data_IF_431978583826
#
_entry.id   IF_431978583826
#
_cell.length_a   1.000
_cell.length_b   1.000
_cell.length_c   1.000
_cell.angle_alpha   90.00
_cell.angle_beta   90.00
_cell.angle_gamma   90.00
#
_symmetry.space_group_name_H-M   'P 1'
#
loop_
_entity.id
_entity.type
_entity.pdbx_description
1 polymer ?
#
# COMPACT_ATOMS: atom_id res chain seq x y z
N UNK A 1 29.89 -15.63 -16.51
CA UNK A 1 29.02 -14.91 -15.64
C UNK A 1 29.11 -14.23 -14.98
N UNK A 2 29.26 -12.46 -15.33
CA UNK A 2 30.27 -11.61 -14.04
C UNK A 2 29.22 -11.60 -12.90
N UNK A 3 30.32 -11.82 -12.07
CA UNK A 3 29.06 -11.50 -10.44
C UNK A 3 28.65 -10.36 -10.80
N UNK A 4 27.61 -10.35 -10.32
CA UNK A 4 26.61 -9.32 -10.21
C UNK A 4 26.64 -8.81 -8.34
N UNK A 5 27.24 -7.78 -8.19
CA UNK A 5 27.43 -7.26 -6.66
C UNK A 5 25.78 -6.70 -6.32
N UNK A 6 25.20 -5.82 -7.16
CA UNK A 6 23.94 -5.34 -6.75
C UNK A 6 23.14 -5.19 -7.70
N UNK A 7 22.10 -5.18 -7.21
CA UNK A 7 20.49 -5.53 -8.60
C UNK A 7 19.43 -4.26 -7.30
N UNK A 8 19.46 -3.38 -8.90
CA UNK A 8 17.84 -2.61 -8.53
C UNK A 8 16.70 -3.35 -9.06
N UNK A 9 15.56 -3.34 -8.15
CA UNK A 9 14.05 -4.19 -8.72
C UNK A 9 13.46 -3.36 -8.71
N UNK A 10 12.64 -2.79 -9.91
CA UNK A 10 11.30 -2.39 -9.32
C UNK A 10 10.41 -3.24 -9.56
N UNK A 11 8.92 -3.16 -8.57
CA UNK A 11 8.29 -3.99 -8.38
C UNK A 11 6.80 -3.89 -8.67
N UNK A 12 6.16 -4.80 -9.20
CA UNK A 12 4.72 -4.51 -9.79
C UNK A 12 3.78 -6.12 -9.27
N UNK A 13 2.52 -6.24 -9.81
CA UNK A 13 1.84 -7.45 -9.37
C UNK A 13 2.43 -8.46 -9.96
N UNK A 14 2.29 -8.72 -11.07
CA UNK A 14 2.86 -9.55 -12.31
C UNK A 14 4.63 -9.44 -12.88
N UNK A 15 4.97 -8.39 -12.88
CA UNK A 15 6.35 -8.13 -13.71
C UNK A 15 7.10 -6.91 -12.77
N UNK A 16 8.33 -7.19 -12.86
CA UNK A 16 9.36 -6.98 -12.51
C UNK A 16 10.39 -6.79 -13.59
N UNK A 17 11.34 -5.56 -12.80
CA UNK A 17 12.12 -5.02 -13.74
C UNK A 17 13.33 -5.32 -12.93
N UNK A 18 14.67 -5.78 -13.24
CA UNK A 18 15.38 -5.95 -12.65
C UNK A 18 16.68 -5.38 -13.51
N UNK A 19 18.05 -4.88 -12.95
CA UNK A 19 19.01 -3.98 -12.94
C UNK A 19 20.03 -4.08 -12.77
N UNK A 20 21.41 -4.87 -12.99
CA UNK A 20 22.48 -5.71 -12.07
C UNK A 20 23.43 -4.88 -12.40
N UNK A 21 24.43 -5.05 -11.41
CA UNK A 21 25.83 -4.08 -11.85
C UNK A 21 27.00 -5.14 -11.35
N UNK A 22 28.13 -5.13 -12.37
CA UNK A 22 29.11 -6.08 -11.25
C UNK A 22 30.22 -5.23 -10.63
N UNK A 23 31.04 -5.62 -10.39
CA UNK A 23 32.06 -4.59 -9.35
C UNK A 23 33.12 -3.44 -10.15
N UNK A 24 32.68 -3.03 -11.33
CA UNK A 24 33.33 -2.38 -11.73
C UNK A 24 31.99 -1.24 -12.24
N UNK A 25 30.94 -0.95 -11.71
CA UNK A 25 29.04 -0.77 -11.24
C UNK A 25 29.15 -0.71 -13.10
N UNK A 26 29.83 -1.64 -13.67
CA UNK A 26 28.45 -1.66 -15.12
C UNK A 26 27.58 -2.35 -14.89
N UNK A 27 26.40 -2.44 -16.06
CA UNK A 27 25.07 -3.01 -15.94
C UNK A 27 25.82 -4.67 -17.03
N UNK A 28 25.34 -5.28 -16.20
CA UNK A 28 25.74 -7.00 -16.68
C UNK A 28 24.06 -7.63 -16.48
N UNK A 29 22.95 -6.97 -15.90
CA UNK A 29 21.49 -7.77 -15.83
C UNK A 29 20.76 -6.07 -16.26
N UNK A 30 19.70 -6.33 -17.44
CA UNK A 30 18.75 -5.70 -17.79
C UNK A 30 17.68 -6.63 -18.39
N UNK A 31 16.92 -6.99 -17.22
CA UNK A 31 15.66 -8.13 -17.82
C UNK A 31 14.27 -7.92 -17.34
N UNK A 32 13.30 -8.13 -17.57
CA UNK A 32 12.20 -7.75 -17.46
C UNK A 32 11.75 -9.48 -17.05
N UNK A 33 11.15 -9.82 -15.71
CA UNK A 33 10.81 -11.13 -15.10
C UNK A 33 9.19 -11.45 -14.78
N UNK A 34 8.70 -12.38 -14.87
CA UNK A 34 7.54 -12.51 -14.54
C UNK A 34 7.64 -12.67 -12.98
N UNK A 35 7.01 -13.36 -12.24
CA UNK A 35 6.95 -13.36 -10.57
C UNK A 35 7.32 -14.90 -10.94
N UNK A 36 6.74 -15.48 -11.15
CA UNK A 36 7.59 -17.03 -11.03
C UNK A 36 9.37 -16.97 -11.44
N UNK A 37 9.46 -15.92 -12.78
CA UNK A 37 11.01 -16.74 -13.23
C UNK A 37 11.50 -15.05 -12.07
N UNK A 38 11.58 -14.68 -11.54
CA UNK A 38 11.98 -13.18 -10.70
C UNK A 38 12.52 -14.49 -9.79
N UNK A 39 11.50 -15.11 -9.34
CA UNK A 39 12.07 -15.85 -7.69
C UNK A 39 12.54 -17.11 -8.07
N UNK A 40 12.69 -17.69 -9.19
CA UNK A 40 13.38 -18.83 -9.60
C UNK A 40 14.97 -17.84 -9.82
N UNK A 41 14.88 -17.10 -10.71
CA UNK A 41 16.02 -15.95 -10.52
C UNK A 41 16.82 -15.72 -9.45
N UNK A 42 15.89 -15.53 -8.16
CA UNK A 42 16.85 -15.19 -6.85
C UNK A 42 17.21 -16.42 -5.95
N UNK A 43 16.29 -17.23 -6.10
CA UNK A 43 16.75 -18.81 -5.47
C UNK A 43 17.71 -19.08 -6.09
N UNK A 44 18.03 -19.41 -7.55
CA UNK A 44 19.68 -19.33 -7.82
C UNK A 44 20.96 -18.51 -7.83
N UNK A 45 20.60 -17.23 -8.14
CA UNK A 45 21.19 -16.23 -8.15
C UNK A 45 22.08 -15.93 -6.50
N UNK A 46 23.57 -15.96 -6.28
CA UNK A 46 24.28 -16.09 -5.15
C UNK A 46 23.67 -14.51 -4.34
N UNK A 47 23.91 -14.87 -2.88
CA UNK A 47 23.21 -14.01 -1.89
C UNK A 47 24.25 -12.40 -2.69
N UNK A 48 23.55 -11.25 -2.67
CA UNK A 48 23.77 -9.92 -3.82
C UNK A 48 22.73 -9.13 -2.75
N UNK A 49 23.07 -7.75 -2.72
CA UNK A 49 22.62 -6.77 -2.33
C UNK A 49 21.40 -5.85 -3.42
N UNK A 50 20.32 -6.00 -2.95
CA UNK A 50 19.32 -5.60 -3.44
C UNK A 50 18.42 -4.41 -3.34
N UNK A 51 17.96 -3.24 -3.89
CA UNK A 51 17.33 -2.54 -3.68
C UNK A 51 15.89 -2.53 -4.05
N UNK A 52 15.07 -2.32 -3.42
CA UNK A 52 13.47 -2.08 -4.00
C UNK A 52 13.19 -1.13 -3.19
N UNK A 53 12.01 -0.25 -4.10
CA UNK A 53 11.13 0.91 -3.87
C UNK A 53 10.16 0.60 -2.84
N UNK A 54 10.02 1.64 -1.09
CA UNK A 54 9.10 1.31 -0.48
C UNK A 54 7.78 1.40 -1.04
N UNK A 55 6.99 0.53 -1.64
CA UNK A 55 6.34 0.77 -2.16
C UNK A 55 5.06 -0.44 -1.35
N UNK A 56 3.79 -0.48 -2.32
CA UNK A 56 2.67 -1.46 -1.49
C UNK A 56 3.37 -2.93 -1.95
N UNK A 57 3.23 -3.78 -1.27
CA UNK A 57 3.90 -5.19 -1.33
C UNK A 57 5.56 -5.41 -1.24
N UNK A 58 6.19 -4.19 -1.11
CA UNK A 58 7.73 -4.15 -1.13
C UNK A 58 8.11 -5.28 0.23
N UNK A 59 7.46 -4.90 1.26
CA UNK A 59 7.30 -5.49 2.48
C UNK A 59 7.61 -7.27 2.34
N UNK A 60 6.77 -7.76 1.54
CA UNK A 60 6.70 -9.13 1.58
C UNK A 60 8.05 -9.17 0.54
N UNK A 61 8.22 -8.72 -0.64
CA UNK A 61 9.61 -8.83 -1.36
C UNK A 61 10.51 -8.99 -0.54
N UNK A 62 10.58 -7.89 -0.10
CA UNK A 62 11.78 -7.62 0.92
C UNK A 62 12.10 -9.19 2.03
N UNK A 63 11.15 -9.07 2.56
CA UNK A 63 11.34 -11.01 3.70
C UNK A 63 11.82 -11.96 2.67
N UNK A 64 11.08 -11.98 1.51
CA UNK A 64 11.34 -12.98 0.78
C UNK A 64 12.51 -13.39 0.12
N UNK A 65 13.15 -12.12 -0.99
CA UNK A 65 14.37 -12.21 -1.02
C UNK A 65 15.38 -12.29 -0.07
N UNK A 66 15.06 -11.41 1.48
CA UNK A 66 16.13 -12.28 2.43
C UNK A 66 15.96 -13.48 2.66
N UNK A 67 14.72 -14.35 2.89
CA UNK A 67 15.34 -15.44 2.62
C UNK A 67 15.08 -16.09 2.14
N UNK A 68 15.98 -15.95 1.00
CA UNK A 68 17.26 -16.14 -0.59
C UNK A 68 18.47 -16.25 0.20
N UNK A 69 18.67 -15.71 1.35
CA UNK A 69 19.89 -15.11 1.08
C UNK A 69 20.54 -13.81 1.25
N UNK A 70 19.62 -12.76 0.57
CA UNK A 70 19.92 -11.46 -0.18
C UNK A 70 20.16 -10.21 0.91
N UNK A 71 20.69 -9.47 0.78
CA UNK A 71 20.55 -8.39 1.95
C UNK A 71 19.46 -7.40 0.58
N UNK A 72 18.71 -6.87 1.82
CA UNK A 72 17.57 -6.19 0.95
C UNK A 72 17.31 -4.41 1.30
N UNK A 73 18.23 -3.41 1.01
CA UNK A 73 17.81 -2.11 1.13
C UNK A 73 16.26 -1.77 0.31
N UNK A 74 14.90 -1.92 0.90
CA UNK A 74 14.03 -0.61 0.61
C UNK A 74 14.56 1.17 1.12
N UNK A 75 13.80 1.81 -0.42
CA UNK A 75 14.46 3.00 -0.45
C UNK A 75 13.46 3.79 -0.64
N UNK A 76 12.90 4.57 0.51
CA UNK A 76 11.81 5.59 -0.10
C UNK A 76 11.36 6.47 -1.31
N UNK A 77 10.36 6.29 -2.36
CA UNK A 77 9.99 6.83 -3.18
C UNK A 77 10.77 8.54 -3.58
N UNK A 78 10.64 9.28 -2.22
CA UNK A 78 11.08 10.58 -2.55
C UNK A 78 12.86 10.55 -2.74
N UNK A 79 13.43 9.48 -1.69
CA UNK A 79 14.74 9.12 -2.16
C UNK A 79 15.36 8.07 -3.47
N UNK A 80 14.43 8.16 -3.88
CA UNK A 80 14.98 6.94 -5.11
C UNK A 80 14.53 8.16 -6.84
N UNK A 81 13.38 8.79 -6.42
CA UNK A 81 13.07 9.60 -7.50
C UNK A 81 14.29 10.81 -8.15
N UNK A 82 15.49 11.22 -7.75
CA UNK A 82 16.29 11.89 -8.22
C UNK A 82 17.51 10.98 -9.29
N UNK A 83 17.58 9.57 -8.79
CA UNK A 83 18.02 9.13 -9.96
C UNK A 83 17.69 7.91 -10.57
N UNK A 84 16.06 8.44 -11.08
CA UNK A 84 15.56 7.65 -12.04
C UNK A 84 15.60 8.91 -13.22
N UNK A 85 15.88 8.81 -14.56
CA UNK A 85 16.52 9.30 -15.31
C UNK A 85 14.99 9.61 -16.12
N UNK A 86 15.25 11.12 -17.38
CA UNK A 86 14.12 11.41 -17.62
C UNK A 86 13.56 10.18 -18.48
N UNK A 87 12.14 10.20 -18.80
CA UNK A 87 11.09 9.40 -19.84
C UNK A 87 10.95 8.03 -18.50
N UNK A 88 10.41 8.03 -17.74
CA UNK A 88 10.17 7.18 -16.80
C UNK A 88 9.35 5.84 -17.24
N UNK A 89 10.19 4.87 -16.91
CA UNK A 89 9.82 3.50 -16.94
C UNK A 89 10.21 2.70 -16.24
N UNK A 90 9.87 1.57 -15.84
CA UNK A 90 9.90 0.32 -14.69
C UNK A 90 11.47 0.24 -15.20
N UNK A 91 12.21 0.02 -16.47
CA UNK A 91 13.29 -0.25 -16.51
C UNK A 91 14.27 0.84 -15.98
N UNK A 92 13.79 2.02 -16.16
CA UNK A 92 14.54 3.00 -15.86
C UNK A 92 14.40 3.50 -13.96
N UNK A 93 13.52 2.73 -13.46
CA UNK A 93 13.03 3.13 -11.96
C UNK A 93 13.91 1.87 -11.66
N UNK A 94 14.36 0.35 -12.07
CA UNK A 94 15.27 -0.37 -11.79
C UNK A 94 16.65 -0.14 -11.69
N UNK A 95 17.12 0.67 -12.54
CA UNK A 95 18.22 1.58 -12.74
C UNK A 95 18.62 2.17 -11.76
N UNK A 96 17.40 3.36 -11.39
CA UNK A 96 18.00 4.50 -10.42
C UNK A 96 17.61 4.05 -8.63
N UNK A 97 17.17 3.12 -8.80
CA UNK A 97 17.13 2.36 -7.42
C UNK A 97 18.44 1.29 -7.20
N UNK A 98 19.43 0.86 -8.63
CA UNK A 98 20.34 0.40 -8.43
C UNK A 98 21.72 1.40 -7.88
N UNK A 99 21.52 2.73 -8.43
CA UNK A 99 22.63 3.60 -8.37
C UNK A 99 22.03 4.43 -7.15
N UNK A 100 20.81 4.96 -6.56
CA UNK A 100 20.72 5.01 -5.33
C UNK A 100 21.28 4.47 -4.00
N UNK A 101 21.46 3.38 -4.55
CA UNK A 101 21.70 2.27 -3.10
C UNK A 101 23.47 2.15 -3.23
N UNK A 102 23.91 2.87 -4.32
CA UNK A 102 25.56 2.31 -3.98
C UNK A 102 25.93 3.85 -3.25
N UNK A 103 25.08 4.81 -2.42
CA UNK A 103 25.31 6.19 -2.17
C UNK A 103 25.62 5.57 -0.45
N UNK A 104 26.84 6.17 -0.22
CA UNK A 104 27.22 5.73 1.40
C UNK A 104 26.50 6.43 2.08
N UNK A 105 25.64 7.63 2.11
CA UNK A 105 24.67 8.46 3.00
C UNK A 105 23.39 7.96 2.73
N UNK A 106 23.23 7.19 1.74
CA UNK A 106 21.88 6.60 1.46
C UNK A 106 20.68 5.92 2.81
N UNK A 107 19.98 6.44 3.03
CA UNK A 107 18.85 6.29 4.16
C UNK A 107 17.92 4.66 3.32
N UNK A 108 17.62 4.06 3.82
CA UNK A 108 16.44 2.77 4.19
C UNK A 108 15.66 2.83 4.59
N UNK A 109 14.33 2.87 4.43
CA UNK A 109 13.13 1.89 4.97
C UNK A 109 13.23 0.91 5.71
N UNK A 110 13.31 0.65 7.07
CA UNK A 110 13.32 -0.71 7.80
C UNK A 110 12.23 -1.87 7.14
N UNK A 111 13.45 -2.90 6.82
CA UNK A 111 11.85 -4.15 6.13
C UNK A 111 10.95 -4.02 7.67
N UNK A 112 9.57 -4.20 7.18
CA UNK A 112 8.90 -5.18 8.69
C UNK A 112 9.07 -6.49 9.24
N UNK A 113 8.49 -6.79 10.14
CA UNK A 113 7.99 -8.07 10.08
C UNK A 113 6.65 -8.21 9.40
N UNK A 114 5.88 -9.87 9.63
CA UNK A 114 4.88 -10.28 8.98
C UNK A 114 3.86 -8.94 10.52
N UNK A 115 4.16 -9.86 11.94
CA UNK A 115 3.31 -8.89 12.61
C UNK A 115 3.23 -7.25 12.78
N UNK A 116 4.71 -6.70 12.53
CA UNK A 116 4.19 -5.38 12.58
C UNK A 116 3.35 -4.78 11.01
N UNK A 117 3.52 -5.80 10.47
CA UNK A 117 2.60 -5.11 9.00
C UNK A 117 1.26 -5.41 9.30
N UNK A 118 1.00 -6.87 10.31
CA UNK A 118 -0.47 -6.88 10.68
C UNK A 118 -0.88 -5.67 11.75
N UNK A 119 -0.03 -5.22 12.79
CA UNK A 119 0.02 -4.01 13.32
C UNK A 119 -0.72 -2.55 12.68
N UNK A 120 0.22 -2.10 11.65
CA UNK A 120 0.01 -1.19 10.72
C UNK A 120 -1.27 -1.42 9.91
N UNK A 121 -1.73 -2.83 9.54
CA UNK A 121 -3.22 -3.19 9.11
C UNK A 121 -3.82 -2.47 10.08
N UNK A 122 -3.95 -3.38 11.51
CA UNK A 122 -5.04 -2.77 12.66
C UNK A 122 -5.36 -1.19 13.12
N UNK A 123 -4.35 -0.41 12.46
CA UNK A 123 -4.70 1.58 12.64
C UNK A 123 -5.20 1.58 11.17
N UNK A 124 -4.66 1.16 10.01
CA UNK A 124 -5.43 1.40 8.81
C UNK A 124 -6.90 0.84 9.05
N UNK A 125 -7.79 0.10 9.32
CA UNK A 125 -8.60 -0.73 9.50
C UNK A 125 -9.19 0.32 10.65
N UNK A 126 -9.05 0.16 11.56
CA UNK A 126 -9.43 1.46 12.74
C UNK A 126 -10.27 2.54 12.18
N UNK A 127 -9.20 3.58 11.20
CA UNK A 127 -8.96 4.46 10.65
C UNK A 127 -10.36 5.02 9.44
N UNK A 128 -10.38 3.53 8.85
CA UNK A 128 -11.41 3.13 7.70
C UNK A 128 -12.53 3.23 8.39
N UNK A 129 -13.10 2.43 9.83
CA UNK A 129 -14.09 2.43 10.29
C UNK A 129 -14.25 3.44 10.77
N UNK A 130 -13.55 4.30 11.28
CA UNK A 130 -13.74 5.59 11.89
C UNK A 130 -14.44 6.65 10.79
N UNK A 131 -13.46 6.89 9.86
CA UNK A 131 -14.37 7.41 8.33
C UNK A 131 -15.30 7.05 7.82
N UNK A 132 -16.18 5.66 7.92
CA UNK A 132 -17.18 4.90 7.06
C UNK A 132 -18.11 5.23 8.20
N UNK A 133 -18.75 4.90 9.52
CA UNK A 133 -19.23 5.35 10.38
C UNK A 133 -19.63 7.06 10.73
N UNK A 134 -18.49 7.80 10.53
CA UNK A 134 -18.70 9.68 10.33
C UNK A 134 -19.28 9.70 8.89
N UNK A 135 -19.09 8.89 7.39
CA UNK A 135 -19.57 9.06 6.59
C UNK A 135 -21.28 8.74 6.59
N UNK A 136 -21.30 7.33 7.18
CA UNK A 136 -22.69 7.14 7.15
C UNK A 136 -23.28 8.11 8.28
N UNK A 137 -23.24 8.62 9.61
CA UNK A 137 -23.99 9.43 10.60
C UNK A 137 -23.89 10.74 9.62
N UNK A 138 -22.86 11.04 8.54
CA UNK A 138 -23.39 12.40 7.62
C UNK A 138 -24.71 12.09 6.69
N UNK A 139 -25.10 10.81 5.84
CA UNK A 139 -25.34 10.37 5.28
C UNK A 139 -27.10 10.62 5.69
N UNK A 140 -27.35 9.73 7.04
CA UNK A 140 -27.96 9.60 7.30
C UNK A 140 -28.83 10.82 8.32
N UNK A 141 -27.85 12.00 8.53
CA UNK A 141 -28.43 13.39 8.67
C UNK A 141 -28.66 14.05 7.78
N UNK A 142 -28.02 13.53 6.59
CA UNK A 142 -28.35 14.63 5.12
C UNK A 142 -30.17 14.30 4.88
N UNK A 143 -30.12 12.51 4.87
CA UNK A 143 -31.37 11.70 4.28
C UNK A 143 -32.91 12.36 5.22
N UNK A 144 -32.44 12.35 6.50
CA UNK A 144 -33.57 12.55 7.25
C UNK A 144 -33.84 14.03 7.36
N UNK A 145 -32.98 14.80 6.72
CA UNK A 145 -33.28 16.54 6.96
C UNK A 145 -34.65 16.37 5.68
N UNK A 146 -34.27 15.84 4.27
CA UNK A 146 -35.30 15.72 3.69
C UNK A 146 -36.64 15.46 3.78
N UNK A 147 -36.62 14.72 5.00
CA UNK A 147 -38.12 14.70 5.57
C UNK A 147 -38.17 15.26 6.47
N UNK A 148 -37.95 16.62 6.89
CA UNK A 148 -37.91 17.23 8.03
C UNK A 148 -37.51 16.92 9.14
N UNK A 149 -36.79 15.71 9.27
CA UNK A 149 -35.93 15.41 10.80
C UNK A 149 -34.91 15.89 11.15
N UNK A 150 -34.85 16.46 11.93
CA UNK A 150 -33.39 17.19 12.66
C UNK A 150 -33.08 16.27 13.49
N UNK A 151 -31.56 16.54 13.31
CA UNK A 151 -30.53 16.31 14.59
C UNK A 151 -29.42 17.41 14.99
N UNK A 152 -28.83 17.05 16.24
CA UNK A 152 -27.74 18.14 16.04
C UNK A 152 -26.45 16.80 15.71
N UNK A 153 -25.48 17.95 15.83
CA UNK A 153 -23.92 17.50 15.25
C UNK A 153 -23.62 16.59 16.62
N UNK A 154 -22.75 15.36 16.01
CA UNK A 154 -22.03 14.20 16.82
C UNK A 154 -23.07 12.90 16.75
N UNK A 155 -21.84 11.82 16.89
CA UNK A 155 -22.53 10.54 16.53
C UNK A 155 -23.68 9.98 17.69
N UNK A 156 -23.52 10.66 18.86
CA UNK A 156 -24.16 10.28 20.00
C UNK A 156 -26.12 10.45 19.52
N UNK A 157 -26.46 11.61 18.96
CA UNK A 157 -27.48 11.66 18.48
C UNK A 157 -27.98 11.22 17.50
N UNK A 158 -27.25 10.38 16.61
CA UNK A 158 -27.76 9.10 15.50
C UNK A 158 -28.91 8.10 16.02
N UNK A 159 -28.39 7.51 17.00
CA UNK A 159 -29.25 6.03 17.23
C UNK A 159 -31.04 6.92 17.56
N UNK A 160 -31.00 8.38 18.55
CA UNK A 160 -32.13 9.20 18.67
C UNK A 160 -32.94 9.58 17.50
N UNK A 161 -31.85 10.17 16.76
CA UNK A 161 -32.28 10.50 15.08
C UNK A 161 -33.29 9.25 14.66
N UNK A 162 -32.70 8.11 14.00
CA UNK A 162 -32.88 6.57 13.69
C UNK A 162 -34.30 6.58 14.32
N UNK A 163 -34.25 6.55 15.89
CA UNK A 163 -35.95 6.25 16.75
C UNK A 163 -36.79 6.76 15.98
N UNK A 164 -36.30 8.34 16.20
CA UNK A 164 -37.34 9.14 15.59
C UNK A 164 -37.85 8.86 14.09
N UNK A 165 -36.96 8.61 13.28
CA UNK A 165 -37.73 8.73 12.15
C UNK A 165 -38.56 7.62 11.88
N UNK A 166 -38.12 6.73 12.52
CA UNK A 166 -38.96 5.34 12.59
C UNK A 166 -40.40 5.53 13.08
N UNK A 167 -40.75 6.18 14.00
CA UNK A 167 -41.74 6.81 15.00
C UNK A 167 -42.73 7.69 14.13
N UNK A 168 -42.41 8.28 12.45
CA UNK A 168 -42.53 9.16 11.79
C UNK A 168 -43.10 8.77 10.76
N UNK A 169 -44.71 8.46 10.92
CA UNK A 169 -45.97 7.99 9.74
C UNK A 169 -45.71 8.57 8.58
N UNK A 170 -45.05 9.78 8.90
CA UNK A 170 -44.75 10.72 7.45
C UNK A 170 -43.74 10.29 6.44
N UNK A 171 -42.85 9.55 7.21
CA UNK A 171 -42.08 9.10 5.91
C UNK A 171 -41.95 7.48 5.50
N UNK A 172 -42.09 8.22 4.23
CA UNK A 172 -42.03 6.51 3.49
C UNK A 172 -41.59 5.29 3.78
N UNK A 173 -42.44 4.25 3.56
CA UNK A 173 -42.44 2.84 3.99
C UNK A 173 -40.44 2.51 3.57
N UNK A 174 -40.48 2.60 1.80
CA UNK A 174 -38.99 2.50 1.24
C UNK A 174 -37.93 3.21 2.13
N UNK A 175 -38.38 4.70 2.54
CA UNK A 175 -37.41 5.39 2.80
C UNK A 175 -37.03 4.78 4.47
N UNK A 176 -38.17 3.92 5.35
CA UNK A 176 -37.83 3.91 6.79
C UNK A 176 -37.04 2.44 6.09
N UNK A 177 -37.28 1.53 5.52
CA UNK A 177 -36.16 0.30 5.00
C UNK A 177 -34.79 0.96 5.11
N UNK A 178 -34.60 1.91 3.84
CA UNK A 178 -33.05 2.67 3.54
C UNK A 178 -32.31 3.12 4.94
N UNK A 179 -33.40 3.54 6.05
CA UNK A 179 -32.26 3.99 7.21
C UNK A 179 -32.22 2.56 8.50
N UNK A 180 -33.28 1.90 7.74
CA UNK A 180 -32.56 0.57 9.04
C UNK A 180 -31.32 -0.15 8.28
N UNK A 181 -31.04 -0.27 7.11
CA UNK A 181 -30.07 -0.76 6.17
C UNK A 181 -28.99 -0.01 7.06
N UNK A 182 -28.65 1.50 6.88
CA UNK A 182 -28.15 2.06 7.45
C UNK A 182 -27.77 2.28 9.12
N UNK A 183 -29.16 1.48 9.84
CA UNK A 183 -28.43 1.86 11.18
C UNK A 183 -27.88 0.47 11.56
N UNK A 184 -28.12 -0.92 10.94
CA UNK A 184 -27.36 -1.88 10.73
C UNK A 184 -26.15 -1.89 10.49
N UNK A 185 -25.64 -1.08 9.35
CA UNK A 185 -24.37 -0.33 8.91
C UNK A 185 -23.62 0.36 9.89
N UNK A 186 -24.39 1.06 11.41
CA UNK A 186 -23.78 2.06 11.68
C UNK A 186 -23.60 1.38 13.05
N UNK A 187 -24.49 0.27 13.43
CA UNK A 187 -24.32 -0.44 14.84
C UNK A 187 -22.78 -1.25 15.05
#
# INVERSE_FOLDING_TARGET
MEKIIRIGMDTSKHVFQLHGVNAEEKSVLREKMRRKEMIDFFTTCPPTLVAIEACGGSHHWARLLASFGHEVKMIAPQLAKPYVKRNKNDAADAEGLCEAMSRPTMRFVPVKTVDEQAALMLISVRTRLIANRTQLANAIRGYANEFGVSAAKGLAHIPMLLERIQADATVPELAQELFMSQAEEYA
#
